data_IF_535078758247
#
_entry.id   IF_535078758247
#
_cell.length_a   1.000
_cell.length_b   1.000
_cell.length_c   1.000
_cell.angle_alpha   90.00
_cell.angle_beta   90.00
_cell.angle_gamma   90.00
#
_symmetry.space_group_name_H-M   'P 1'
#
loop_
_entity.id
_entity.type
_entity.pdbx_description
1 polymer ?
#
# COMPACT_ATOMS: atom_id res chain seq x y z
N UNK A 1 16.22 8.98 -6.27
CA UNK A 1 15.68 9.94 -6.84
C UNK A 1 15.46 11.25 -5.51
N UNK A 2 14.87 11.04 -4.68
CA UNK A 2 14.77 12.14 -3.70
C UNK A 2 16.22 12.57 -3.47
N UNK A 3 17.17 11.50 -2.87
CA UNK A 3 18.33 11.83 -2.60
C UNK A 3 19.48 12.38 -3.45
N UNK A 4 19.55 12.13 -4.47
CA UNK A 4 20.07 12.30 -5.52
C UNK A 4 19.61 13.77 -5.92
N UNK A 5 18.26 14.47 -5.80
CA UNK A 5 18.18 15.78 -6.06
C UNK A 5 18.42 16.54 -4.74
N UNK A 6 18.14 15.96 -3.69
CA UNK A 6 18.53 16.67 -2.37
C UNK A 6 20.54 17.54 -2.49
N UNK A 7 21.06 16.03 -3.09
CA UNK A 7 22.58 16.48 -3.30
C UNK A 7 22.60 17.16 -3.82
N UNK A 8 21.41 17.68 -5.38
CA UNK A 8 22.06 18.57 -6.26
C UNK A 8 21.29 20.13 -5.74
N UNK A 9 20.13 20.29 -4.87
CA UNK A 9 19.69 21.03 -4.06
C UNK A 9 19.98 21.42 -2.52
N UNK A 10 20.85 21.58 -2.17
CA UNK A 10 21.27 21.57 -0.42
C UNK A 10 20.78 22.72 -0.24
N UNK A 11 20.39 23.92 -0.87
CA UNK A 11 20.01 25.27 -0.17
C UNK A 11 18.32 25.26 -0.29
N UNK A 12 17.63 23.67 -0.83
CA UNK A 12 16.16 24.12 -0.93
C UNK A 12 15.13 23.66 0.32
N UNK A 13 14.14 25.05 0.46
CA UNK A 13 13.78 25.14 1.16
C UNK A 13 12.59 24.08 1.54
N UNK A 14 11.83 23.55 2.53
CA UNK A 14 11.05 22.70 2.91
C UNK A 14 9.90 22.68 1.79
N UNK A 15 9.42 23.51 1.14
CA UNK A 15 8.71 23.59 -0.25
C UNK A 15 8.74 22.95 -1.30
N UNK A 16 9.75 23.39 -1.76
CA UNK A 16 10.67 22.50 -2.84
C UNK A 16 10.84 21.38 -2.59
N UNK A 17 11.27 21.08 -1.30
CA UNK A 17 11.63 19.74 -0.74
C UNK A 17 10.64 18.42 -1.19
N UNK A 18 9.03 19.06 -0.46
CA UNK A 18 7.97 18.45 -0.98
C UNK A 18 7.48 18.55 -2.18
N UNK A 19 7.32 19.42 -3.02
CA UNK A 19 6.97 19.89 -4.31
C UNK A 19 8.04 19.01 -5.41
N UNK A 20 8.86 18.23 -4.87
CA UNK A 20 9.79 17.85 -5.18
C UNK A 20 10.08 16.06 -5.13
N UNK A 21 9.73 15.49 -3.95
CA UNK A 21 9.24 14.35 -3.31
C UNK A 21 7.55 14.16 -3.84
N UNK A 22 6.62 15.10 -4.26
CA UNK A 22 5.70 14.73 -4.76
C UNK A 22 6.11 14.28 -6.05
N UNK A 23 6.47 15.25 -6.87
CA UNK A 23 7.05 15.39 -7.93
C UNK A 23 7.74 13.73 -8.69
N UNK A 24 8.81 13.72 -7.85
CA UNK A 24 9.58 12.72 -8.25
C UNK A 24 8.41 11.05 -7.22
N UNK A 25 7.66 11.26 -6.29
CA UNK A 25 6.50 10.32 -6.16
C UNK A 25 5.73 9.67 -7.28
N UNK A 26 5.31 10.64 -8.00
CA UNK A 26 4.16 10.79 -9.13
C UNK A 26 4.84 9.94 -10.11
N UNK A 27 6.17 10.72 -10.70
CA UNK A 27 6.96 10.32 -11.32
C UNK A 27 7.48 8.74 -11.35
N UNK A 28 7.67 8.00 -10.50
CA UNK A 28 7.89 6.54 -9.80
C UNK A 28 6.45 6.33 -10.28
N UNK A 29 5.03 6.47 -9.46
CA UNK A 29 4.32 6.09 -9.90
C UNK A 29 3.82 5.96 -11.15
N UNK A 30 3.59 6.56 -11.77
CA UNK A 30 3.56 6.35 -13.28
C UNK A 30 4.42 5.96 -13.87
N UNK A 31 5.48 6.04 -13.77
CA UNK A 31 6.40 4.92 -14.29
C UNK A 31 6.18 3.64 -14.10
N UNK A 32 5.99 3.15 -12.73
CA UNK A 32 6.12 1.42 -12.61
C UNK A 32 4.65 1.35 -12.20
N UNK A 33 3.46 2.09 -12.21
CA UNK A 33 2.50 1.52 -11.97
C UNK A 33 1.54 1.89 -12.77
N UNK A 34 1.61 2.80 -13.67
CA UNK A 34 -0.02 3.30 -14.66
C UNK A 34 0.46 1.91 -15.81
N UNK A 35 0.82 1.65 -15.74
CA UNK A 35 0.51 0.01 -16.91
C UNK A 35 -0.60 -0.91 -15.84
N UNK A 36 -0.59 -1.08 -14.92
CA UNK A 36 -1.40 -1.70 -14.39
C UNK A 36 -2.90 -1.64 -14.54
N UNK A 37 -2.94 0.33 -15.02
CA UNK A 37 -4.54 0.33 -15.40
C UNK A 37 -4.39 0.32 -17.01
N UNK A 38 -3.58 -0.08 -17.53
CA UNK A 38 -4.47 -0.21 -19.29
C UNK A 38 -5.34 -0.93 -19.39
N UNK A 39 -5.79 -0.62 -20.98
CA UNK A 39 -6.63 -1.89 -21.42
C UNK A 39 -5.54 -2.79 -22.55
N UNK A 40 -4.55 -2.76 -23.08
CA UNK A 40 -3.71 -3.42 -23.70
C UNK A 40 -1.92 -4.29 -23.11
N UNK A 41 -1.89 -5.51 -22.92
CA UNK A 41 -0.36 -5.90 -22.02
C UNK A 41 -0.44 -5.51 -20.48
N UNK A 42 -2.14 -5.73 -19.86
CA UNK A 42 -1.43 -5.20 -18.92
C UNK A 42 -1.20 -6.78 -17.99
N UNK A 43 -0.37 -6.45 -16.81
CA UNK A 43 0.22 -7.24 -15.76
C UNK A 43 -0.84 -7.91 -14.96
N UNK A 44 -2.23 -7.69 -14.89
CA UNK A 44 -3.61 -8.04 -13.75
C UNK A 44 -4.81 -7.06 -14.30
N UNK A 45 -5.80 -7.87 -14.18
CA UNK A 45 -7.11 -8.12 -14.87
C UNK A 45 -7.74 -7.44 -13.57
N UNK A 46 -8.96 -6.19 -13.33
CA UNK A 46 -9.43 -6.32 -12.35
C UNK A 46 -10.48 -7.03 -12.68
N UNK A 47 -11.37 -7.61 -11.89
CA UNK A 47 -12.47 -8.81 -12.32
C UNK A 47 -13.98 -8.25 -11.81
N UNK A 48 -13.57 -7.25 -10.66
CA UNK A 48 -14.85 -6.47 -9.40
C UNK A 48 -14.32 -6.23 -8.53
N UNK A 49 -14.75 -4.81 -8.26
CA UNK A 49 -14.59 -4.12 -6.77
C UNK A 49 -15.75 -3.97 -6.41
N UNK A 50 -15.56 -3.39 -4.49
CA UNK A 50 -16.44 -2.83 -4.00
C UNK A 50 -16.11 -1.96 -3.49
N UNK A 51 -17.25 -0.79 -3.12
CA UNK A 51 -16.89 0.48 -1.81
C UNK A 51 -17.71 0.51 -1.15
N UNK A 52 -17.18 1.09 0.26
CA UNK A 52 -18.18 1.46 1.42
C UNK A 52 -17.32 2.57 1.91
N UNK A 53 -18.44 3.19 2.16
CA UNK A 53 -18.17 4.57 3.15
C UNK A 53 -18.90 4.86 4.39
N UNK A 54 -18.72 5.38 5.42
CA UNK A 54 -19.23 6.02 6.42
C UNK A 54 -18.81 6.71 7.18
N UNK A 55 -19.44 8.03 7.48
CA UNK A 55 -19.20 8.82 8.82
C UNK A 55 -18.66 8.13 10.07
N UNK A 56 -17.43 8.25 10.03
CA UNK A 56 -16.36 7.43 11.52
C UNK A 56 -15.32 8.61 11.74
N UNK A 57 -15.31 9.46 12.09
CA UNK A 57 -14.31 10.00 12.30
C UNK A 57 -13.14 9.62 13.30
N UNK A 58 -12.29 8.99 12.96
CA UNK A 58 -11.80 8.19 13.62
C UNK A 58 -10.15 8.16 13.20
N UNK A 59 -9.62 9.67 12.43
CA UNK A 59 -8.39 10.35 12.36
C UNK A 59 -8.61 11.97 11.77
N UNK A 60 -8.14 12.49 12.64
CA UNK A 60 -8.60 14.18 11.82
C UNK A 60 -7.69 15.07 11.93
N UNK A 61 -7.57 16.16 11.39
CA UNK A 61 -6.52 17.75 11.95
C UNK A 61 -7.65 18.26 12.26
N UNK A 62 -7.35 19.64 13.38
CA UNK A 62 -8.05 20.92 13.27
C UNK A 62 -6.86 21.49 12.52
N UNK A 63 -7.28 22.48 11.99
CA UNK A 63 -6.74 24.15 11.37
C UNK A 63 -6.37 24.35 12.38
N UNK A 64 -4.48 24.91 11.58
CA UNK A 64 -3.61 25.28 12.78
C UNK A 64 -2.71 24.17 13.35
N UNK A 65 -2.99 23.13 13.55
CA UNK A 65 -2.96 22.23 14.42
C UNK A 65 -1.26 21.65 13.26
N UNK A 66 -0.05 21.12 14.12
CA UNK A 66 0.61 20.99 13.21
C UNK A 66 1.10 19.14 13.02
N UNK A 67 -0.08 18.49 13.84
CA UNK A 67 -0.20 16.73 13.76
C UNK A 67 -1.20 16.42 13.69
N UNK A 68 -1.91 15.40 12.96
CA UNK A 68 -2.90 14.76 13.26
C UNK A 68 -3.46 14.13 14.57
N UNK A 69 -4.90 14.28 14.75
CA UNK A 69 -4.90 13.41 16.04
C UNK A 69 -5.79 11.87 15.35
N UNK A 70 -6.13 11.04 16.71
CA UNK A 70 -6.60 9.69 16.13
C UNK A 70 -8.18 9.40 17.54
N UNK A 71 -8.69 8.71 17.11
CA UNK A 71 -9.41 7.94 18.11
C UNK A 71 -9.05 6.81 18.86
N UNK A 72 -7.66 6.46 19.03
CA UNK A 72 -7.37 5.33 19.77
C UNK A 72 -7.89 4.59 19.36
N UNK A 73 -7.85 3.39 20.44
CA UNK A 73 -8.72 2.47 19.72
C UNK A 73 -9.50 2.31 19.01
N UNK A 74 -10.66 2.88 18.57
CA UNK A 74 -11.67 3.60 17.79
C UNK A 74 -11.58 3.10 16.38
N UNK A 75 -10.09 3.70 16.02
CA UNK A 75 -8.96 3.83 14.99
C UNK A 75 -9.00 2.25 14.65
N UNK A 76 -8.58 1.53 15.34
CA UNK A 76 -8.46 0.15 14.78
C UNK A 76 -9.99 -0.62 14.94
N UNK A 77 -10.65 -0.55 15.38
CA UNK A 77 -11.88 -1.10 15.89
C UNK A 77 -13.20 -0.23 16.60
N UNK A 78 -14.23 0.40 15.72
CA UNK A 78 -14.87 -0.50 14.32
C UNK A 78 -14.05 0.23 13.31
N UNK A 79 -13.64 1.12 13.32
CA UNK A 79 -12.71 2.05 11.54
C UNK A 79 -12.15 0.89 11.05
N UNK A 80 -11.34 0.76 11.33
CA UNK A 80 -10.47 0.08 10.31
C UNK A 80 -10.98 -1.15 9.86
N UNK A 81 -11.24 -2.62 11.14
CA UNK A 81 -11.37 -3.83 10.93
C UNK A 81 -13.04 -3.99 10.35
N UNK A 82 -13.91 -3.07 10.92
CA UNK A 82 -15.76 -3.21 10.54
C UNK A 82 -15.32 -2.89 9.00
N UNK A 83 -14.82 -1.70 8.29
CA UNK A 83 -14.83 -1.36 6.89
C UNK A 83 -13.89 -2.31 6.15
N UNK A 84 -12.56 -2.93 6.36
CA UNK A 84 -11.73 -3.31 5.73
C UNK A 84 -12.53 -4.42 5.25
N UNK A 85 -13.08 -5.45 6.43
CA UNK A 85 -13.66 -6.82 6.73
C UNK A 85 -15.22 -6.71 6.02
N UNK A 86 -16.02 -5.79 5.87
CA UNK A 86 -17.16 -4.95 5.07
C UNK A 86 -16.89 -5.07 3.20
N UNK A 87 -15.64 -4.55 3.29
CA UNK A 87 -15.41 -4.05 1.84
C UNK A 87 -14.94 -5.92 0.91
N UNK A 88 -14.12 -6.50 1.77
CA UNK A 88 -13.36 -7.92 1.65
C UNK A 88 -14.45 -8.50 1.10
N UNK A 89 -15.63 -8.75 2.40
CA UNK A 89 -16.79 -10.32 2.38
C UNK A 89 -18.12 -9.41 1.08
N UNK A 90 -18.24 -8.29 1.19
CA UNK A 90 -19.05 -8.09 -0.24
C UNK A 90 -18.68 -8.36 -1.41
N UNK A 91 -16.84 -8.02 -1.35
CA UNK A 91 -16.63 -8.02 -2.98
C UNK A 91 -16.54 -9.68 -3.45
N UNK A 92 -16.40 -10.87 -2.20
CA UNK A 92 -15.97 -12.22 -2.40
C UNK A 92 -17.60 -12.53 -2.39
N UNK A 93 -18.78 -12.02 -1.49
CA UNK A 93 -19.97 -12.56 -1.92
C UNK A 93 -20.41 -12.24 -3.45
N UNK A 94 -20.23 -10.90 -4.10
CA UNK A 94 -21.01 -10.45 -5.30
C UNK A 94 -19.73 -11.26 -6.34
N UNK A 95 -18.79 -11.41 -6.17
CA UNK A 95 -17.76 -12.65 -7.17
C UNK A 95 -17.90 -14.20 -7.00
N UNK A 96 -19.16 -14.18 -6.15
CA UNK A 96 -18.96 -15.84 -5.56
C UNK A 96 -17.76 -16.54 -5.08
N UNK A 97 -16.63 -15.59 -4.67
CA UNK A 97 -15.13 -16.22 -4.28
C UNK A 97 -15.73 -16.98 -2.91
N UNK A 98 -14.64 -17.70 -2.66
CA UNK A 98 -14.08 -18.50 -1.56
C UNK A 98 -13.03 -18.02 -0.86
N UNK A 99 -13.05 -18.68 -0.11
CA UNK A 99 -11.25 -17.79 0.34
C UNK A 99 -9.61 -18.45 -0.05
N UNK A 100 -10.32 -19.66 -0.31
CA UNK A 100 -9.62 -20.69 -1.40
C UNK A 100 -9.58 -20.21 -2.54
N UNK A 101 -10.31 -19.36 -3.57
CA UNK A 101 -9.90 -19.04 -4.85
C UNK A 101 -9.30 -17.86 -4.93
N UNK A 102 -8.59 -17.04 -3.62
CA UNK A 102 -7.85 -16.10 -3.72
C UNK A 102 -6.51 -16.90 -3.14
N UNK A 103 -5.18 -16.41 -4.41
CA UNK A 103 -4.27 -16.45 -3.91
C UNK A 103 -3.47 -15.44 -3.20
N UNK A 104 -3.55 -14.47 -2.67
CA UNK A 104 -3.02 -13.21 -1.86
C UNK A 104 -4.29 -12.25 -1.77
N UNK A 105 -4.02 -11.85 -0.41
CA UNK A 105 -4.84 -10.89 0.11
C UNK A 105 -3.83 -10.15 0.41
N UNK A 106 -4.21 -8.42 0.16
CA UNK A 106 -3.41 -7.29 0.19
C UNK A 106 -4.55 -6.75 1.11
N UNK A 107 -4.17 -6.15 1.93
CA UNK A 107 -4.72 -4.74 3.19
C UNK A 107 -3.61 -3.73 2.90
N UNK A 108 -4.74 -2.55 3.26
CA UNK A 108 -4.04 -2.07 4.32
C UNK A 108 -3.30 -2.00 5.28
N UNK A 109 -2.01 -1.20 5.94
CA UNK A 109 -1.53 -1.89 6.39
C UNK A 109 -0.62 -0.58 7.50
N UNK A 110 -1.67 -0.32 8.83
CA UNK A 110 -0.85 0.78 9.44
C UNK A 110 -0.05 0.56 10.14
N UNK A 111 -0.03 -0.92 10.46
CA UNK A 111 1.18 -1.63 10.88
C UNK A 111 0.90 -3.01 10.80
N UNK A 112 2.08 -3.78 11.41
CA UNK A 112 1.89 -5.23 11.01
C UNK A 112 0.88 -6.35 11.67
N UNK A 113 0.25 -5.73 13.01
CA UNK A 113 -0.89 -6.54 13.48
C UNK A 113 -2.34 -6.65 12.47
N UNK A 114 -2.85 -5.27 12.00
CA UNK A 114 -3.52 -5.12 11.89
C UNK A 114 -3.71 -5.84 9.94
N UNK A 115 -3.33 -5.85 9.37
CA UNK A 115 -3.62 -6.75 8.27
C UNK A 115 -3.04 -7.77 8.62
N UNK A 116 -2.58 -8.77 9.37
CA UNK A 116 -2.58 -10.14 10.34
C UNK A 116 -3.80 -10.74 10.98
N UNK A 117 -4.20 -9.45 11.85
CA UNK A 117 -5.48 -10.01 12.52
C UNK A 117 -6.82 -9.97 11.20
N UNK A 118 -7.24 -8.82 10.36
CA UNK A 118 -8.11 -8.83 9.51
C UNK A 118 -7.92 -10.28 8.17
N UNK A 119 -6.77 -10.87 8.23
CA UNK A 119 -6.91 -11.63 7.45
C UNK A 119 -7.06 -12.99 8.06
N UNK A 120 -6.68 -13.00 9.04
CA UNK A 120 -6.80 -14.23 9.88
C UNK A 120 -8.41 -14.49 10.09
N UNK A 121 -9.20 -13.74 10.61
CA UNK A 121 -10.35 -12.71 11.09
C UNK A 121 -11.54 -13.26 9.30
N UNK A 122 -11.02 -13.20 8.48
CA UNK A 122 -11.62 -13.71 7.06
C UNK A 122 -11.25 -15.13 6.69
N UNK A 123 -10.26 -15.75 7.36
CA UNK A 123 -9.86 -17.10 7.31
C UNK A 123 -8.75 -17.14 5.76
N UNK A 124 -7.79 -15.91 5.58
CA UNK A 124 -7.36 -16.38 5.16
C UNK A 124 -5.89 -17.29 5.53
N UNK A 125 -4.98 -18.12 5.21
CA UNK A 125 -3.97 -18.69 5.90
C UNK A 125 -2.80 -17.76 5.51
N UNK A 126 -1.72 -18.02 6.44
CA UNK A 126 -0.46 -17.03 6.13
C UNK A 126 0.35 -17.01 4.65
N UNK A 127 0.41 -18.62 3.82
CA UNK A 127 0.89 -18.03 2.73
C UNK A 127 -0.04 -16.86 1.80
N UNK A 128 -1.14 -16.73 1.63
CA UNK A 128 -2.15 -15.55 0.73
C UNK A 128 -1.37 -14.55 1.55
N UNK A 129 -1.52 -13.92 2.92
CA UNK A 129 -1.41 -12.40 2.77
C UNK A 129 0.77 -12.23 3.79
N UNK A 130 1.48 -13.25 3.98
CA UNK A 130 2.51 -12.25 4.06
C UNK A 130 3.53 -11.90 3.33
N UNK A 131 3.37 -12.44 1.80
CA UNK A 131 3.83 -11.73 0.79
C UNK A 131 4.02 -10.06 0.64
N UNK A 132 2.10 -10.17 1.19
CA UNK A 132 2.00 -8.07 1.16
C UNK A 132 2.22 -7.55 2.10
N UNK A 133 2.83 -7.84 3.58
CA UNK A 133 3.54 -7.38 4.43
C UNK A 133 4.59 -6.82 4.17
N UNK A 134 4.46 -5.16 4.09
CA UNK A 134 5.77 -4.73 3.93
C UNK A 134 6.15 -3.58 4.72
N UNK A 135 5.01 -3.39 5.87
CA UNK A 135 5.08 -2.28 6.78
C UNK A 135 6.07 -2.34 7.70
N UNK A 136 6.70 -3.66 7.88
CA UNK A 136 7.50 -3.67 8.92
C UNK A 136 9.22 -3.57 8.19
N UNK A 137 9.07 -3.27 6.59
CA UNK A 137 10.36 -2.32 6.00
C UNK A 137 10.50 -1.32 5.90
N UNK A 138 9.11 -0.53 5.26
CA UNK A 138 9.19 0.80 4.99
C UNK A 138 8.47 1.28 5.72
N UNK A 139 7.66 0.80 6.82
CA UNK A 139 6.52 1.78 7.60
C UNK A 139 5.45 1.75 7.32
N UNK A 140 4.25 2.80 7.73
CA UNK A 140 3.28 2.77 7.35
C UNK A 140 3.47 4.31 6.00
N UNK A 141 3.28 3.80 4.88
CA UNK A 141 2.92 5.20 3.67
C UNK A 141 1.66 5.23 3.28
N UNK A 142 0.88 5.39 4.20
CA UNK A 142 -0.55 5.73 4.00
C UNK A 142 -1.36 4.81 3.09
N UNK A 143 -1.47 5.78 2.18
CA UNK A 143 -2.30 5.91 0.76
C UNK A 143 -1.86 4.46 -0.02
N UNK A 144 0.08 4.94 0.40
CA UNK A 144 1.06 4.05 -0.56
C UNK A 144 0.53 2.38 -0.01
N UNK A 145 0.21 2.42 1.37
CA UNK A 145 0.32 1.23 2.31
C UNK A 145 -0.33 -0.45 1.17
N UNK A 146 -1.26 0.09 0.73
CA UNK A 146 -1.91 -1.49 -0.05
C UNK A 146 -1.38 -1.11 -1.81
N UNK A 147 -1.17 -0.29 -2.11
CA UNK A 147 0.18 -0.36 -3.48
C UNK A 147 1.20 -0.84 -2.84
N UNK A 148 1.70 -0.60 -2.07
CA UNK A 148 2.89 -0.93 -2.01
C UNK A 148 2.91 -2.59 -1.36
N UNK A 149 2.13 -3.37 -0.80
CA UNK A 149 1.29 -4.58 -0.99
C UNK A 149 1.24 -5.28 -2.00
N UNK A 150 0.49 -4.40 -2.59
CA UNK A 150 0.04 -5.53 -3.69
C UNK A 150 1.32 -5.51 -5.21
N UNK A 151 2.40 -4.66 -5.30
CA UNK A 151 3.65 -4.49 -5.75
C UNK A 151 4.94 -5.47 -5.10
N UNK A 152 4.98 -6.20 -4.08
CA UNK A 152 5.25 -7.17 -3.51
C UNK A 152 4.93 -7.88 -4.07
N UNK A 153 3.08 -8.84 -4.20
CA UNK A 153 2.48 -9.95 -4.66
C UNK A 153 2.80 -9.61 -6.02
N UNK A 154 2.48 -9.09 -6.87
CA UNK A 154 2.47 -8.88 -8.21
C UNK A 154 4.30 -9.15 -8.76
N UNK A 155 5.46 -9.13 -7.76
CA UNK A 155 6.57 -9.75 -7.79
C UNK A 155 6.69 -10.89 -7.68
N UNK A 156 6.01 -11.71 -7.14
CA UNK A 156 5.77 -13.06 -7.06
C UNK A 156 4.58 -13.72 -7.89
N UNK A 157 3.84 -13.50 -8.19
CA UNK A 157 2.51 -13.77 -8.59
C UNK A 157 2.50 -14.16 -9.97
N UNK A 158 2.01 -16.01 -9.88
CA UNK A 158 1.76 -16.38 -11.34
C UNK A 158 0.29 -15.86 -12.46
N UNK A 159 0.82 -16.06 -13.36
CA UNK A 159 -0.26 -15.82 -14.13
C UNK A 159 -1.90 -16.78 -13.72
N UNK A 160 -2.54 -16.33 -13.84
CA UNK A 160 -4.11 -16.46 -13.17
C UNK A 160 -4.36 -16.71 -11.87
N UNK A 161 -3.31 -16.59 -11.10
CA UNK A 161 -3.51 -16.46 -9.56
C UNK A 161 -4.08 -15.09 -8.99
N UNK A 162 -5.30 -15.25 -8.55
CA UNK A 162 -6.23 -14.10 -8.16
C UNK A 162 -5.47 -13.29 -6.82
N UNK A 163 -5.59 -11.78 -6.80
CA UNK A 163 -5.66 -11.16 -5.82
C UNK A 163 -6.02 -10.59 -5.13
N UNK A 164 -6.64 -10.03 -4.05
CA UNK A 164 -7.63 -9.42 -3.51
C UNK A 164 -7.16 -8.19 -2.52
N UNK A 165 -7.30 -6.96 -3.31
CA UNK A 165 -6.73 -5.83 -2.55
C UNK A 165 -7.58 -4.99 -1.80
N UNK A 166 -7.60 -5.06 -1.05
CA UNK A 166 -8.40 -3.85 0.46
C UNK A 166 -7.56 -2.69 1.11
N UNK A 167 -8.20 -1.81 0.33
CA UNK A 167 -7.64 -0.49 0.55
C UNK A 167 -8.32 0.43 2.18
N UNK A 168 -7.58 0.78 3.03
CA UNK A 168 -8.63 1.69 4.07
C UNK A 168 -8.19 3.47 4.18
N UNK A 169 -9.47 4.17 4.23
CA UNK A 169 -9.19 5.53 4.74
C UNK A 169 -9.22 5.80 5.57
N UNK A 170 -9.13 6.95 6.87
CA UNK A 170 -9.69 7.22 7.84
C UNK A 170 -10.47 8.08 7.11
N UNK A 171 -12.20 8.22 8.02
CA UNK A 171 -13.11 9.14 7.68
C UNK A 171 -14.50 8.32 7.44
N UNK A 172 -14.53 7.08 7.58
CA UNK A 172 -13.78 6.34 7.14
C UNK A 172 -14.03 5.77 5.85
N UNK A 173 -13.49 4.97 4.89
CA UNK A 173 -13.83 4.22 3.84
C UNK A 173 -12.62 3.11 3.19
N UNK A 174 -13.42 1.83 2.73
CA UNK A 174 -12.75 0.93 2.10
C UNK A 174 -12.74 0.78 0.43
N UNK A 175 -11.89 0.37 -0.25
CA UNK A 175 -12.19 -0.10 -1.13
C UNK A 175 -11.56 -1.29 -1.49
N UNK A 176 -12.36 -2.35 -2.06
CA UNK A 176 -11.83 -4.11 -2.62
C UNK A 176 -11.55 -4.28 -3.74
N UNK A 177 -10.82 -4.95 -4.41
CA UNK A 177 -10.43 -4.64 -5.53
C UNK A 177 -10.34 -6.83 -5.72
N UNK A 178 -10.77 -7.22 -7.04
CA UNK A 178 -10.28 -8.98 -7.30
C UNK A 178 -9.54 -8.88 -8.84
N UNK A 179 -8.50 -8.56 -8.59
CA UNK A 179 -6.92 -8.85 -9.81
C UNK A 179 -7.04 -10.19 -9.94
N UNK A 180 -6.92 -10.07 -11.12
CA UNK A 180 -6.55 -11.66 -11.88
C UNK A 180 -5.32 -11.84 -12.64
N UNK A 181 -4.22 -12.14 -12.11
CA UNK A 181 -2.88 -11.47 -13.10
C UNK A 181 -2.59 -12.62 -13.94
N UNK A 182 -1.88 -11.36 -15.38
CA UNK A 182 -2.48 -12.24 -16.78
C UNK A 182 -0.86 -13.07 -17.17
N UNK A 183 -0.73 -13.55 -18.29
CA UNK A 183 0.46 -13.56 -18.53
C UNK A 183 1.43 -13.20 -19.01
N UNK A 184 1.41 -11.83 -19.35
CA UNK A 184 1.87 -10.28 -19.35
C UNK A 184 2.95 -10.43 -18.23
N UNK A 185 2.39 -10.59 -17.43
CA UNK A 185 3.13 -10.46 -15.74
C UNK A 185 4.40 -11.16 -15.48
N UNK A 186 4.92 -12.30 -16.16
CA UNK A 186 5.91 -12.88 -16.79
C UNK A 186 7.07 -11.95 -17.64
N UNK A 187 6.89 -11.77 -18.49
CA UNK A 187 7.17 -10.65 -19.45
C UNK A 187 7.93 -9.45 -18.92
N UNK A 188 6.72 -8.53 -18.21
CA UNK A 188 7.13 -7.54 -17.23
C UNK A 188 8.15 -7.55 -16.26
N UNK A 189 8.00 -8.54 -15.97
CA UNK A 189 8.79 -8.77 -14.71
C UNK A 189 10.43 -8.95 -15.16
N UNK A 190 10.25 -9.74 -16.23
CA UNK A 190 11.99 -9.64 -16.64
C UNK A 190 12.75 -8.69 -17.11
N UNK A 191 11.52 -7.06 -17.36
CA UNK A 191 12.12 -6.11 -17.68
C UNK A 191 12.62 -5.13 -16.54
N UNK A 192 11.96 -5.53 -15.56
CA UNK A 192 12.10 -5.19 -14.26
C UNK A 192 12.98 -5.11 -13.40
N UNK A 193 14.14 -3.83 -13.12
CA UNK A 193 15.16 -3.96 -12.51
C UNK A 193 14.86 -3.84 -10.67
N UNK A 194 13.58 -3.01 -10.44
CA UNK A 194 13.29 -2.85 -8.93
C UNK A 194 12.48 -3.53 -8.74
N UNK A 195 12.58 -4.32 -8.09
CA UNK A 195 11.48 -5.60 -7.15
C UNK A 195 11.53 -4.60 -5.85
N UNK A 196 10.45 -4.61 -4.92
CA UNK A 196 10.49 -4.17 -3.81
C UNK A 196 11.56 -4.50 -2.87
N UNK A 197 11.81 -6.09 -2.59
CA UNK A 197 13.28 -6.64 -2.33
C UNK A 197 14.55 -6.09 -2.54
N UNK A 198 15.14 -5.26 -4.00
CA UNK A 198 15.94 -4.48 -4.41
C UNK A 198 15.66 -3.30 -3.53
N UNK A 199 14.43 -2.78 -3.66
CA UNK A 199 14.69 -1.64 -2.76
C UNK A 199 15.21 -1.52 -1.18
N UNK A 200 14.64 -2.40 -0.72
CA UNK A 200 14.85 -2.64 0.75
C UNK A 200 16.29 -3.28 1.14
N UNK A 201 16.44 -3.99 0.16
CA UNK A 201 18.10 -4.28 0.00
C UNK A 201 19.06 -3.84 -0.22
N UNK A 202 18.50 -2.61 -0.81
CA UNK A 202 19.73 -1.41 -1.62
C UNK A 202 20.97 -1.30 -0.89
N UNK A 203 21.86 -1.28 -1.44
CA UNK A 203 23.63 -1.34 -0.79
C UNK A 203 23.61 0.31 -0.51
N UNK A 204 23.16 1.43 -1.43
CA UNK A 204 22.92 2.66 -1.41
C UNK A 204 22.00 3.41 0.14
N UNK A 205 21.04 2.42 0.78
CA UNK A 205 20.36 2.98 1.93
C UNK A 205 21.60 3.03 2.50
N UNK A 206 21.39 4.42 3.63
CA UNK A 206 22.15 4.62 4.60
C UNK A 206 20.49 4.82 5.87
N UNK A 207 20.84 3.26 6.62
CA UNK A 207 20.24 3.13 8.24
C UNK A 207 21.11 4.39 9.00
N UNK A 208 19.97 5.41 9.59
CA UNK A 208 19.93 6.23 10.28
C UNK A 208 19.11 6.01 12.19
N UNK A 209 19.72 6.33 12.98
CA UNK A 209 19.02 5.79 13.85
C UNK A 209 18.12 6.81 14.42
N UNK A 210 17.19 6.81 15.25
CA UNK A 210 15.76 7.67 16.10
C UNK A 210 16.53 8.96 15.70
N UNK A 211 17.04 9.00 16.90
CA UNK A 211 17.73 10.89 16.90
C UNK A 211 18.21 11.50 15.51
N UNK A 212 18.74 11.18 14.44
CA UNK A 212 19.60 11.33 13.25
C UNK A 212 18.27 11.77 12.71
N UNK A 213 17.23 10.60 12.36
CA UNK A 213 16.44 11.35 11.69
C UNK A 213 15.63 12.35 12.24
N UNK A 214 15.11 12.27 13.45
CA UNK A 214 14.38 13.69 14.06
C UNK A 214 15.03 14.99 14.11
N UNK A 215 16.83 14.54 14.22
CA UNK A 215 17.27 15.65 13.69
C UNK A 215 16.78 16.18 12.46
N UNK A 216 17.24 15.60 11.55
CA UNK A 216 17.23 15.53 9.71
C UNK A 216 15.79 15.97 9.79
N UNK A 217 14.50 15.44 10.57
CA UNK A 217 13.03 15.88 10.07
C UNK A 217 12.97 17.25 11.06
N UNK A 218 13.62 17.64 11.84
CA UNK A 218 13.53 19.37 12.54
C UNK A 218 14.27 20.39 11.60
N UNK A 219 14.85 20.25 11.02
CA UNK A 219 15.92 20.87 10.39
C UNK A 219 16.76 21.17 11.20
N UNK A 220 17.74 20.61 12.45
CA UNK A 220 17.93 20.71 13.03
C UNK A 220 20.14 20.24 12.99
#
# INVERSE_FOLDING_TARGET
>A
AVWRWLYEHPEASAAELRSAVTRIAQEVWNKHYAPIFGKKDVIAEIEGWYSCTSDTPDFWRRDGEPYPMHGGRFTGDPAYFKHVRKAAKKLMERLDLRVSDVNYFVAHQPNVQFPMRIAKELGFKEEQYLPSLQVAKFGNTYSGSSPVGLAAVLDIAKPEERILIVSYGSGAGSDAYSLVATSQILEKRKRQKLTLKYQAENPFLEYVDYTTYRRLKNGM
#
